data_IF_013066419939
#
_entry.id   IF_013066419939
#
_cell.length_a   1.000
_cell.length_b   1.000
_cell.length_c   1.000
_cell.angle_alpha   90.00
_cell.angle_beta   90.00
_cell.angle_gamma   90.00
#
_symmetry.space_group_name_H-M   'P 1'
#
loop_
_entity.id
_entity.type
_entity.pdbx_description
1 polymer ?
#
# COMPACT_ATOMS: atom_id res chain seq x y z
N UNK A 1 -3.94 -13.35 -11.86
CA UNK A 1 -3.29 -12.33 -10.87
C UNK A 1 -2.43 -10.93 -11.05
N UNK A 2 -2.53 -9.92 -11.09
CA UNK A 2 -1.34 -8.85 -12.15
C UNK A 2 -0.41 -8.66 -11.12
N UNK A 3 0.70 -8.83 -11.12
CA UNK A 3 1.95 -8.65 -10.33
C UNK A 3 2.39 -6.62 -10.62
N UNK A 4 2.43 -6.23 -11.48
CA UNK A 4 2.32 -5.00 -11.97
C UNK A 4 1.86 -4.56 -13.40
N UNK A 5 1.25 -3.56 -13.57
CA UNK A 5 1.53 -2.70 -14.62
C UNK A 5 2.06 -1.15 -15.22
N UNK A 6 2.44 -1.52 -16.48
CA UNK A 6 3.02 -0.51 -17.14
C UNK A 6 2.85 0.14 -18.48
N UNK A 7 2.90 1.29 -18.16
CA UNK A 7 1.67 2.71 -18.72
C UNK A 7 1.98 3.69 -19.04
N UNK A 8 0.82 4.37 -19.36
CA UNK A 8 1.27 5.23 -19.70
C UNK A 8 -0.14 6.35 -18.14
N UNK A 9 0.27 7.09 -17.29
CA UNK A 9 -0.01 8.01 -16.66
C UNK A 9 -0.92 8.86 -17.25
N UNK A 10 -2.19 9.03 -17.24
CA UNK A 10 -2.88 9.80 -17.81
C UNK A 10 -3.88 10.31 -17.07
N UNK A 11 -4.17 10.04 -15.92
CA UNK A 11 -4.91 10.78 -15.02
C UNK A 11 -4.77 10.45 -13.85
N UNK A 12 -5.20 11.59 -12.68
CA UNK A 12 -4.63 11.94 -11.25
C UNK A 12 -6.38 12.14 -10.69
N UNK A 13 -6.96 11.45 -9.57
CA UNK A 13 -7.81 11.98 -9.19
C UNK A 13 -7.65 11.91 -7.62
N UNK A 14 -8.51 12.70 -6.90
CA UNK A 14 -8.22 12.24 -5.84
C UNK A 14 -8.02 11.23 -5.15
N UNK A 15 -8.57 9.66 -5.31
CA UNK A 15 -8.55 8.54 -4.78
C UNK A 15 -8.12 7.35 -5.48
N UNK A 16 -7.85 7.59 -7.10
CA UNK A 16 -7.01 6.71 -7.93
C UNK A 16 -6.11 7.82 -8.93
N UNK A 17 -5.43 6.65 -9.70
CA UNK A 17 -5.11 7.27 -11.07
C UNK A 17 -5.77 6.51 -11.80
N UNK A 18 -5.01 6.59 -12.84
CA UNK A 18 -5.26 6.07 -14.42
C UNK A 18 -4.11 5.72 -15.43
N UNK A 19 -4.16 4.57 -15.35
CA UNK A 19 -2.71 3.97 -16.22
C UNK A 19 -3.14 3.46 -17.45
N UNK A 20 -2.54 3.79 -18.69
CA UNK A 20 -3.44 2.69 -20.09
C UNK A 20 -1.99 2.57 -20.77
N UNK A 21 -2.90 1.34 -21.58
CA UNK A 21 -1.57 0.85 -21.76
C UNK A 21 -2.49 -0.14 -23.37
N UNK A 22 -2.18 -0.37 -24.07
CA UNK A 22 -2.88 -0.76 -25.32
C UNK A 22 -3.92 -0.69 -25.19
N UNK A 23 -4.69 1.19 -25.31
CA UNK A 23 -5.87 1.19 -25.37
C UNK A 23 -6.51 1.41 -24.50
N UNK A 24 -6.23 0.77 -23.11
CA UNK A 24 -7.28 0.52 -22.53
C UNK A 24 -6.73 1.51 -21.21
N UNK A 25 -7.67 1.84 -20.30
CA UNK A 25 -7.48 2.79 -19.18
C UNK A 25 -7.47 2.18 -17.76
N UNK A 26 -6.95 1.91 -16.92
CA UNK A 26 -7.08 1.05 -15.94
C UNK A 26 -6.75 2.02 -14.84
N UNK A 27 -8.25 1.61 -13.98
CA UNK A 27 -8.13 2.49 -12.62
C UNK A 27 -7.54 1.81 -11.66
N UNK A 28 -6.28 2.49 -10.92
CA UNK A 28 -5.84 2.16 -10.02
C UNK A 28 -5.86 2.73 -8.82
N UNK A 29 -5.89 2.09 -7.76
CA UNK A 29 -6.63 3.35 -6.54
C UNK A 29 -5.43 2.87 -5.92
N UNK A 30 -4.63 3.69 -5.22
CA UNK A 30 -3.36 4.42 -4.59
C UNK A 30 -3.38 5.29 -3.18
N UNK A 31 -2.74 5.04 -2.42
CA UNK A 31 -2.83 5.70 -1.34
C UNK A 31 -2.50 6.99 -1.50
N UNK A 32 -1.46 8.23 -2.34
CA UNK A 32 -1.47 9.29 -2.14
C UNK A 32 -1.70 9.09 -3.80
N UNK A 33 -2.09 10.14 -4.72
CA UNK A 33 -2.26 9.60 -5.72
C UNK A 33 -2.10 10.84 -6.43
N UNK A 34 -1.64 12.36 -5.44
CA UNK A 34 -1.19 13.36 -6.00
C UNK A 34 0.33 13.28 -6.02
N UNK A 35 0.86 12.02 -5.50
CA UNK A 35 2.31 11.52 -5.31
C UNK A 35 3.15 11.47 -7.05
N UNK A 36 1.90 10.78 -7.72
CA UNK A 36 2.39 10.66 -9.02
C UNK A 36 2.74 11.86 -10.11
N UNK A 37 2.18 12.81 -9.45
CA UNK A 37 2.22 14.02 -10.20
C UNK A 37 2.86 14.73 -11.02
N UNK A 38 4.24 14.23 -10.92
CA UNK A 38 5.89 14.59 -11.36
C UNK A 38 5.59 13.59 -13.08
N UNK A 39 5.13 12.44 -12.74
CA UNK A 39 4.94 11.48 -13.80
C UNK A 39 4.03 11.28 -14.53
N UNK A 40 3.25 12.28 -14.72
CA UNK A 40 2.29 12.61 -15.35
C UNK A 40 2.26 12.77 -17.24
N UNK A 41 1.39 12.06 -17.87
CA UNK A 41 2.18 11.78 -19.15
C UNK A 41 3.04 11.12 -19.50
N UNK A 42 3.83 10.25 -18.56
CA UNK A 42 4.98 9.30 -18.64
C UNK A 42 4.42 7.82 -18.73
N UNK A 43 5.53 7.14 -18.97
CA UNK A 43 5.30 5.54 -19.17
C UNK A 43 6.14 5.49 -17.81
N UNK A 44 5.00 4.59 -16.67
CA UNK A 44 5.68 4.24 -15.38
C UNK A 44 5.16 3.08 -15.14
N UNK A 45 5.79 2.71 -13.93
CA UNK A 45 5.45 0.92 -13.73
C UNK A 45 5.02 1.11 -12.44
N UNK A 46 3.56 0.21 -11.87
CA UNK A 46 3.01 0.67 -10.79
C UNK A 46 2.76 -0.69 -10.32
N UNK A 47 3.33 -1.49 -9.07
CA UNK A 47 3.10 -2.77 -8.64
C UNK A 47 1.39 -2.52 -8.14
N UNK A 48 0.92 -4.07 -8.33
CA UNK A 48 -0.46 -4.25 -7.86
C UNK A 48 -0.82 -5.05 -7.11
N UNK A 49 -2.03 -5.00 -6.39
CA UNK A 49 -2.35 -6.17 -6.10
C UNK A 49 -4.31 -6.00 -5.75
N UNK A 50 -4.35 -7.15 -6.58
CA UNK A 50 -6.09 -7.09 -7.38
C UNK A 50 -7.05 -7.93 -5.92
N UNK A 51 -7.86 -7.35 -5.89
CA UNK A 51 -9.03 -7.66 -5.12
C UNK A 51 -10.35 -7.55 -5.60
N UNK A 52 -10.84 -9.24 -5.91
CA UNK A 52 -11.48 -9.82 -6.68
C UNK A 52 -12.93 -9.80 -5.85
N UNK A 53 -14.24 -9.27 -6.06
CA UNK A 53 -15.20 -9.48 -4.85
C UNK A 53 -16.14 -9.62 -5.59
N UNK A 54 -17.59 -10.19 -5.39
CA UNK A 54 -18.49 -10.94 -6.35
C UNK A 54 -19.47 -9.42 -6.86
N UNK A 55 -18.66 -8.09 -6.49
CA UNK A 55 -19.80 -6.98 -7.35
C UNK A 55 -18.97 -6.15 -7.71
N UNK A 56 -17.53 -6.47 -7.71
CA UNK A 56 -16.16 -5.41 -8.21
C UNK A 56 -14.70 -6.28 -7.75
N UNK A 57 -14.02 -5.47 -9.27
CA UNK A 57 -12.40 -5.83 -9.42
C UNK A 57 -12.02 -4.73 -8.88
N UNK A 58 -11.25 -4.80 -7.84
CA UNK A 58 -10.44 -3.41 -7.26
C UNK A 58 -8.75 -3.73 -7.56
N UNK A 59 -7.82 -2.89 -8.11
CA UNK A 59 -6.30 -2.61 -8.04
C UNK A 59 -5.80 -1.88 -7.29
N UNK A 60 -5.62 -2.05 -6.34
CA UNK A 60 -4.64 -1.05 -5.47
C UNK A 60 -3.10 -1.02 -6.45
N UNK A 61 -2.57 -0.36 -5.88
CA UNK A 61 -1.31 0.16 -6.73
C UNK A 61 -0.10 0.86 -5.93
N UNK A 62 0.65 0.83 -5.74
CA UNK A 62 2.21 1.00 -5.38
C UNK A 62 3.65 1.39 -6.04
N UNK A 63 4.29 2.33 -5.66
CA UNK A 63 5.03 2.72 -5.92
C UNK A 63 6.74 1.81 -6.40
N UNK A 64 6.43 0.76 -5.25
CA UNK A 64 7.66 -0.26 -5.12
C UNK A 64 7.24 -1.36 -4.40
N UNK A 65 7.58 -2.33 -4.56
CA UNK A 65 7.64 -3.48 -4.22
C UNK A 65 7.48 -3.91 -2.56
N UNK A 66 8.45 -2.96 -1.97
CA UNK A 66 8.21 -2.63 -0.59
C UNK A 66 6.92 -2.47 -0.49
N UNK A 67 6.55 -1.20 -0.73
CA UNK A 67 5.31 -0.65 -0.56
C UNK A 67 4.19 -1.21 -0.59
N UNK A 68 4.11 -2.46 -1.67
CA UNK A 68 2.86 -3.08 -1.89
C UNK A 68 2.96 -4.35 -0.52
N UNK A 69 4.79 -4.93 -0.35
CA UNK A 69 4.63 -6.07 0.51
C UNK A 69 3.79 -5.66 1.83
N UNK A 70 4.31 -4.27 2.54
CA UNK A 70 3.88 -3.69 3.57
C UNK A 70 2.18 -3.43 3.62
N UNK A 71 1.71 -3.28 2.30
CA UNK A 71 0.16 -3.18 2.20
C UNK A 71 -0.45 -4.60 2.59
N UNK A 72 0.47 -5.63 1.86
CA UNK A 72 -0.22 -7.33 2.11
C UNK A 72 -0.26 -7.68 3.83
N UNK A 73 1.44 -7.50 4.14
CA UNK A 73 1.25 -7.68 5.67
C UNK A 73 -0.09 -7.30 6.40
N UNK A 74 -0.18 -5.89 6.35
CA UNK A 74 -1.49 -5.04 7.02
C UNK A 74 -2.59 -5.64 6.66
N UNK A 75 -2.89 -6.10 5.10
CA UNK A 75 -4.18 -6.83 5.46
C UNK A 75 -4.02 -8.38 5.38
N UNK A 76 -3.53 -8.65 6.01
CA UNK A 76 -3.26 -10.44 6.42
C UNK A 76 -3.54 -10.02 8.06
N UNK A 77 -3.54 -8.81 8.93
CA UNK A 77 -3.86 -8.88 10.37
C UNK A 77 -5.73 -9.09 10.53
N UNK A 78 -6.05 -9.69 11.51
CA UNK A 78 -7.65 -9.60 11.69
C UNK A 78 -8.05 -8.12 11.53
N UNK A 79 -9.17 -7.36 10.96
CA UNK A 79 -9.79 -6.46 11.94
C UNK A 79 -8.67 -4.98 11.01
N UNK A 80 -7.86 -5.56 9.56
CA UNK A 80 -7.52 -4.54 8.76
C UNK A 80 -7.81 -4.71 7.39
N UNK A 81 -8.65 -4.41 7.22
CA UNK A 81 -8.99 -4.86 5.47
C UNK A 81 -8.03 -3.35 4.48
N UNK A 82 -8.62 -3.36 2.89
CA UNK A 82 -7.65 -2.86 2.20
C UNK A 82 -7.97 -1.18 2.70
N UNK A 83 -8.76 -1.05 2.74
CA UNK A 83 -9.17 0.58 2.97
C UNK A 83 -8.23 1.48 3.68
N UNK A 84 -8.33 0.19 5.21
CA UNK A 84 -7.88 0.58 6.56
C UNK A 84 -6.18 0.59 5.79
N UNK A 85 -5.52 -0.49 5.55
CA UNK A 85 -4.26 -0.68 4.91
C UNK A 85 -3.66 0.70 4.05
N UNK A 86 -4.42 0.77 2.94
CA UNK A 86 -4.10 2.29 2.32
C UNK A 86 -3.69 3.12 3.37
N UNK A 87 -5.06 3.44 4.01
CA UNK A 87 -4.68 4.77 4.92
C UNK A 87 -3.26 4.93 5.53
N UNK A 88 -2.99 3.91 5.85
CA UNK A 88 -1.37 3.66 6.78
C UNK A 88 -0.80 3.68 6.06
N UNK A 89 -0.87 3.25 4.95
CA UNK A 89 0.77 3.35 3.70
C UNK A 89 0.82 4.69 3.38
N UNK A 90 -0.04 5.48 3.29
CA UNK A 90 -0.53 6.72 2.87
C UNK A 90 0.40 7.95 4.09
N UNK A 91 0.36 7.29 5.13
CA UNK A 91 1.02 8.00 6.15
C UNK A 91 2.80 8.45 5.48
N UNK A 92 3.51 7.12 4.87
CA UNK A 92 4.70 6.74 4.35
C UNK A 92 5.34 7.18 5.65
N UNK A 93 5.60 6.60 6.24
CA UNK A 93 6.15 6.10 7.69
C UNK A 93 5.85 4.65 7.61
N UNK A 94 6.59 3.89 6.79
CA UNK A 94 7.35 2.85 6.42
C UNK A 94 8.19 1.60 7.91
N UNK A 95 9.15 2.71 8.13
CA UNK A 95 10.24 2.66 9.15
C UNK A 95 9.78 2.44 10.59
N UNK A 96 8.81 3.31 10.84
CA UNK A 96 8.27 4.03 11.95
C UNK A 96 7.65 2.92 12.31
N UNK A 97 6.43 2.44 11.15
CA UNK A 97 5.56 1.06 11.74
C UNK A 97 6.22 -0.45 11.85
N UNK A 98 6.89 -0.62 11.00
CA UNK A 98 8.02 -1.56 11.78
C UNK A 98 8.46 -1.72 12.77
N UNK A 99 9.24 -0.53 13.38
CA UNK A 99 9.57 -0.43 14.56
C UNK A 99 8.80 -0.60 15.58
N UNK A 100 7.55 -0.14 15.29
CA UNK A 100 6.50 0.20 16.37
C UNK A 100 6.03 -1.26 16.74
N UNK A 101 5.83 -1.96 15.79
CA UNK A 101 5.67 -3.53 15.34
C UNK A 101 6.69 -4.30 15.92
N UNK A 102 7.78 -4.26 15.96
CA UNK A 102 8.42 -5.46 16.21
C UNK A 102 9.29 -4.87 17.84
N UNK A 103 8.47 -3.77 18.20
CA UNK A 103 9.04 -3.48 19.85
C UNK A 103 7.77 -2.88 20.64
N UNK A 104 6.85 -3.50 20.20
CA UNK A 104 5.03 -3.76 20.82
C UNK A 104 4.73 -2.40 21.09
N UNK A 105 5.11 -1.18 20.62
CA UNK A 105 4.64 0.19 20.82
C UNK A 105 3.46 0.46 20.20
N UNK A 106 2.31 -0.25 21.26
CA UNK A 106 0.96 -0.06 20.63
C UNK A 106 0.32 1.43 20.93
N UNK A 107 0.72 2.29 21.48
CA UNK A 107 0.86 3.73 21.55
C UNK A 107 1.12 4.43 20.33
N UNK A 108 1.59 4.73 19.69
CA UNK A 108 2.49 4.61 18.18
C UNK A 108 1.67 4.36 17.41
N UNK A 109 1.10 2.88 17.62
CA UNK A 109 0.85 2.06 16.51
C UNK A 109 -0.88 3.11 16.15
N UNK A 110 -1.98 2.88 17.40
CA UNK A 110 -2.92 4.29 17.80
C UNK A 110 -2.73 5.20 17.12
N UNK A 111 -1.60 5.62 16.45
CA UNK A 111 -1.46 7.37 15.98
C UNK A 111 -1.62 7.08 14.23
N UNK A 112 -1.90 5.56 13.78
CA UNK A 112 -2.07 5.51 12.27
C UNK A 112 -3.44 5.30 11.99
N UNK A 113 -4.57 6.01 10.99
CA UNK A 113 -5.49 6.21 11.12
C UNK A 113 -6.42 4.80 11.31
N UNK A 114 -7.60 4.94 11.82
CA UNK A 114 -8.57 3.77 12.34
C UNK A 114 -7.98 2.77 13.30
N UNK A 115 -6.83 2.43 13.86
CA UNK A 115 -6.06 1.86 14.33
C UNK A 115 -6.44 2.14 16.10
N UNK A 116 -7.01 1.12 16.65
CA UNK A 116 -7.39 1.56 17.93
C UNK A 116 -6.58 0.30 18.87
N UNK A 117 -7.01 0.44 19.98
CA UNK A 117 -5.80 -0.23 20.71
C UNK A 117 -5.64 -1.85 20.74
N UNK A 118 -7.33 -2.41 20.22
CA UNK A 118 -7.32 -3.51 20.12
C UNK A 118 -6.86 -4.26 18.76
N UNK A 119 -6.89 -3.69 17.33
CA UNK A 119 -6.08 -3.65 16.37
C UNK A 119 -4.72 -3.50 16.27
N UNK A 120 -3.94 -3.08 17.42
CA UNK A 120 -3.03 -2.55 17.29
C UNK A 120 -2.19 -3.60 18.22
N UNK A 121 -2.51 -4.12 19.30
CA UNK A 121 -2.42 -5.18 19.40
C UNK A 121 -2.04 -6.59 18.79
N UNK A 122 -3.52 -6.80 17.84
CA UNK A 122 -3.48 -8.01 16.80
C UNK A 122 -2.23 -7.63 15.92
N UNK A 123 -2.11 -6.22 15.19
CA UNK A 123 -0.99 -6.37 14.50
C UNK A 123 0.42 -6.45 14.94
N UNK A 124 1.01 -6.17 16.18
CA UNK A 124 1.67 -6.55 17.29
C UNK A 124 1.80 -8.07 16.85
N UNK A 125 0.53 -9.01 17.32
CA UNK A 125 0.97 -10.64 17.25
C UNK A 125 0.94 -10.85 16.29
N UNK A 126 0.52 -10.50 15.11
CA UNK A 126 0.00 -11.04 13.85
C UNK A 126 1.46 -10.49 12.84
N UNK A 127 2.49 -9.58 13.15
CA UNK A 127 3.49 -8.71 12.45
C UNK A 127 4.49 -9.04 12.71
N UNK A 128 4.98 -8.80 14.26
CA UNK A 128 6.26 -8.85 15.01
C UNK A 128 7.41 -10.15 14.38
N UNK A 129 8.29 -9.32 13.60
CA UNK A 129 9.27 -10.19 13.01
C UNK A 129 9.09 -10.68 11.50
N UNK A 130 7.79 -10.34 11.26
CA UNK A 130 7.62 -10.39 9.80
C UNK A 130 8.34 -9.41 8.62
N UNK A 131 8.87 -8.47 9.01
CA UNK A 131 9.32 -7.22 8.24
C UNK A 131 10.66 -7.51 8.03
N UNK A 132 11.01 -8.71 8.31
CA UNK A 132 13.15 -8.96 8.39
C UNK A 132 12.60 -9.39 7.16
N UNK A 133 11.86 -9.99 6.10
CA UNK A 133 12.24 -10.42 4.82
C UNK A 133 11.83 -9.01 4.01
N UNK A 134 11.83 -8.09 4.05
CA UNK A 134 11.24 -7.47 3.17
C UNK A 134 12.88 -6.41 2.95
N UNK A 135 13.30 -6.29 0.99
CA UNK A 135 14.12 -5.81 0.99
C UNK A 135 14.08 -4.36 1.29
N UNK A 136 15.60 -4.01 1.17
CA UNK A 136 15.09 -2.39 2.14
C UNK A 136 15.38 -1.22 0.73
N UNK A 137 14.33 -0.52 0.34
CA UNK A 137 14.65 0.48 -0.83
C UNK A 137 16.20 0.97 -1.05
N UNK A 138 16.59 1.52 0.20
CA UNK A 138 18.38 2.26 0.56
C UNK A 138 19.07 0.88 0.16
N UNK A 139 18.80 0.16 0.11
CA UNK A 139 20.46 -1.03 -0.40
C UNK A 139 20.03 -1.26 -1.72
N UNK A 140 19.38 -0.67 -2.09
CA UNK A 140 19.01 -0.75 -3.96
C UNK A 140 20.37 0.50 -4.67
N UNK A 141 20.75 1.31 -3.35
CA UNK A 141 21.10 2.86 -4.01
C UNK A 141 22.36 2.95 -3.79
#
# INVERSE_FOLDING_TARGET
MYDYIKGTLVKITAKHIVIETNGLGYIVTVANPYSFSDQMNQTIQVYLHQVIRDDAHLLFGFHTEDEKEVFLKLISVSGIGPTTALAIVAVDDNQGLVAAIDNSDIKYLMKFPKIGKKTAQQMVLDLAGKFAELPRSEEHT
#
